data_IF_303854162218
#
_entry.id   IF_303854162218
#
_cell.length_a   1.000
_cell.length_b   1.000
_cell.length_c   1.000
_cell.angle_alpha   90.00
_cell.angle_beta   90.00
_cell.angle_gamma   90.00
#
_symmetry.space_group_name_H-M   'P 1'
#
loop_
_entity.id
_entity.type
_entity.pdbx_description
1 polymer ?
#
# COMPACT_ATOMS: atom_id res chain seq x y z
N UNK A 1 -30.40 -27.89 5.73
CA UNK A 1 -29.27 -28.50 6.09
C UNK A 1 -29.22 -30.04 5.69
N UNK A 2 -28.52 -30.66 4.95
CA UNK A 2 -28.64 -32.38 5.32
C UNK A 2 -27.47 -32.88 6.54
N UNK A 3 -27.97 -33.06 7.28
CA UNK A 3 -26.75 -33.41 8.32
C UNK A 3 -25.79 -34.43 7.77
N UNK A 4 -25.18 -34.53 6.93
CA UNK A 4 -23.63 -35.49 6.87
C UNK A 4 -23.15 -35.87 8.34
N UNK A 5 -23.97 -36.65 9.04
CA UNK A 5 -23.67 -37.41 10.09
C UNK A 5 -23.15 -38.88 9.51
N UNK A 6 -22.20 -39.49 9.57
CA UNK A 6 -21.76 -41.02 9.78
C UNK A 6 -23.08 -41.53 10.24
N UNK A 7 -23.53 -42.55 10.38
CA UNK A 7 -25.10 -43.12 10.83
C UNK A 7 -24.45 -43.81 12.28
N UNK A 8 -23.01 -44.32 12.77
CA UNK A 8 -22.40 -43.93 13.77
C UNK A 8 -22.35 -42.70 14.59
N UNK A 9 -22.18 -41.99 13.69
CA UNK A 9 -21.88 -40.33 14.75
C UNK A 9 -23.56 -39.89 15.14
N UNK A 10 -24.31 -40.57 14.21
CA UNK A 10 -25.84 -40.28 14.54
C UNK A 10 -25.88 -41.00 15.81
N UNK A 11 -25.58 -42.27 15.86
CA UNK A 11 -26.29 -43.26 17.07
C UNK A 11 -25.36 -42.45 18.40
N UNK A 12 -23.97 -42.24 18.06
CA UNK A 12 -23.57 -41.84 19.70
C UNK A 12 -23.87 -40.09 19.65
N UNK A 13 -24.83 -39.08 19.16
CA UNK A 13 -24.97 -37.80 19.50
C UNK A 13 -26.33 -38.65 19.91
N UNK A 14 -27.65 -39.70 19.48
CA UNK A 14 -28.62 -39.95 19.93
C UNK A 14 -28.27 -40.37 21.76
N UNK A 15 -27.50 -41.62 21.76
CA UNK A 15 -27.07 -41.63 22.70
C UNK A 15 -26.85 -40.58 23.70
N UNK A 16 -25.57 -39.36 23.64
CA UNK A 16 -25.65 -38.46 24.64
C UNK A 16 -26.62 -37.36 25.00
N UNK A 17 -27.53 -37.62 23.77
CA UNK A 17 -29.02 -36.82 23.74
C UNK A 17 -29.73 -37.32 25.18
N UNK A 18 -30.37 -38.35 24.85
CA UNK A 18 -30.77 -39.45 25.91
C UNK A 18 -30.64 -39.06 27.15
N UNK A 19 -28.94 -39.86 27.31
CA UNK A 19 -28.03 -39.22 28.89
C UNK A 19 -28.07 -37.76 29.30
N UNK A 20 -28.30 -37.00 28.62
CA UNK A 20 -28.54 -35.57 28.82
C UNK A 20 -30.00 -35.54 29.36
N UNK A 21 -30.91 -35.67 28.38
CA UNK A 21 -32.02 -35.61 29.43
C UNK A 21 -32.75 -36.47 30.31
N UNK A 22 -32.07 -37.67 30.65
CA UNK A 22 -32.36 -38.34 31.59
C UNK A 22 -31.50 -38.06 33.22
N UNK A 23 -30.26 -37.56 32.77
CA UNK A 23 -29.36 -36.70 34.20
C UNK A 23 -30.37 -35.17 34.16
N UNK A 24 -31.26 -34.83 33.60
CA UNK A 24 -32.00 -33.49 34.10
C UNK A 24 -33.59 -33.84 34.61
N UNK A 25 -33.91 -35.08 34.49
CA UNK A 25 -35.22 -35.88 34.92
C UNK A 25 -36.22 -35.72 33.91
N UNK A 26 -35.81 -35.45 32.64
CA UNK A 26 -37.37 -35.65 31.57
C UNK A 26 -37.67 -36.97 31.29
N UNK A 27 -38.29 -37.72 32.08
CA UNK A 27 -38.24 -39.23 31.64
C UNK A 27 -39.24 -39.53 30.72
N UNK A 28 -40.14 -38.99 30.61
CA UNK A 28 -41.25 -39.26 29.39
C UNK A 28 -40.84 -38.75 28.40
N UNK A 29 -39.63 -37.77 27.87
CA UNK A 29 -39.08 -37.11 27.15
C UNK A 29 -37.94 -38.32 26.76
N UNK A 30 -37.67 -39.01 27.70
CA UNK A 30 -36.33 -39.68 27.10
C UNK A 30 -37.27 -41.19 26.96
N UNK A 31 -38.47 -41.65 27.30
CA UNK A 31 -38.93 -42.97 26.81
C UNK A 31 -39.13 -43.04 25.08
N UNK A 32 -40.01 -41.61 24.69
CA UNK A 32 -40.44 -41.18 23.54
C UNK A 32 -39.20 -41.23 22.16
N UNK A 33 -38.19 -40.56 23.02
CA UNK A 33 -37.04 -40.23 21.95
C UNK A 33 -36.37 -41.40 21.88
N UNK A 34 -36.33 -42.33 22.73
CA UNK A 34 -35.42 -43.72 22.90
C UNK A 34 -36.26 -44.86 21.98
N UNK A 35 -37.54 -44.70 21.37
CA UNK A 35 -38.29 -45.28 20.58
C UNK A 35 -38.90 -44.58 19.13
N UNK A 36 -37.98 -43.49 19.09
CA UNK A 36 -38.22 -43.06 17.92
C UNK A 36 -36.45 -42.90 17.06
N UNK A 37 -35.53 -43.12 18.29
CA UNK A 37 -34.22 -42.97 17.65
C UNK A 37 -33.66 -44.67 17.53
N UNK A 38 -34.45 -45.72 17.74
CA UNK A 38 -34.40 -46.95 18.23
C UNK A 38 -33.15 -47.78 18.50
N UNK A 39 -32.69 -47.11 20.23
CA UNK A 39 -31.76 -47.80 20.65
C UNK A 39 -31.97 -48.63 21.51
N UNK A 40 -30.76 -49.39 21.75
CA UNK A 40 -31.35 -50.64 22.18
C UNK A 40 -30.60 -50.34 23.55
N UNK A 41 -30.97 -51.22 24.62
CA UNK A 41 -30.25 -50.59 26.03
C UNK A 41 -28.94 -51.65 26.69
N UNK A 42 -28.16 -50.40 26.45
CA UNK A 42 -26.70 -50.93 27.09
C UNK A 42 -25.99 -49.98 27.08
N UNK A 43 -25.39 -49.93 28.80
CA UNK A 43 -24.10 -49.62 29.28
C UNK A 43 -24.19 -47.69 29.35
N UNK A 44 -25.05 -47.06 30.49
CA UNK A 44 -25.31 -46.51 31.07
C UNK A 44 -24.19 -45.30 31.23
N UNK A 45 -22.78 -45.74 31.53
CA UNK A 45 -21.49 -45.63 32.18
C UNK A 45 -20.39 -45.14 30.71
N UNK A 46 -20.82 -44.65 29.96
CA UNK A 46 -19.86 -43.99 28.83
C UNK A 46 -20.30 -42.37 28.25
N UNK A 47 -21.29 -42.39 28.50
CA UNK A 47 -22.05 -41.26 27.89
C UNK A 47 -22.38 -39.70 28.59
N UNK A 48 -22.19 -39.81 29.96
CA UNK A 48 -22.28 -39.07 30.94
C UNK A 48 -21.54 -37.65 30.90
N UNK A 49 -21.91 -36.17 30.44
CA UNK A 49 -21.51 -34.94 30.29
C UNK A 49 -20.85 -35.08 29.01
N UNK A 50 -20.75 -36.05 28.08
CA UNK A 50 -20.76 -35.67 26.37
C UNK A 50 -20.94 -35.14 25.93
N UNK A 51 -22.45 -34.70 25.67
CA UNK A 51 -23.53 -33.48 25.16
C UNK A 51 -22.86 -32.07 25.46
N UNK A 52 -22.55 -31.99 26.84
CA UNK A 52 -22.26 -30.81 27.40
C UNK A 52 -20.73 -30.29 27.18
N UNK A 53 -19.93 -31.35 27.30
CA UNK A 53 -18.46 -31.34 26.73
C UNK A 53 -18.16 -31.32 24.97
N UNK A 54 -19.15 -31.22 24.07
CA UNK A 54 -19.31 -31.39 22.70
C UNK A 54 -19.84 -30.40 22.44
N UNK A 55 -20.92 -29.81 23.24
CA UNK A 55 -21.92 -28.33 22.83
C UNK A 55 -20.84 -27.25 23.41
N UNK A 56 -19.89 -27.13 24.52
CA UNK A 56 -18.89 -26.20 24.54
C UNK A 56 -18.05 -26.22 23.77
N UNK A 57 -17.23 -27.95 23.42
CA UNK A 57 -16.92 -27.52 22.00
C UNK A 57 -17.25 -26.90 21.23
N UNK A 58 -18.20 -27.01 20.70
CA UNK A 58 -19.34 -26.46 19.26
C UNK A 58 -18.69 -25.14 19.67
N UNK A 59 -19.05 -24.61 20.40
CA UNK A 59 -19.53 -23.02 21.27
C UNK A 59 -18.04 -22.34 21.46
N UNK A 60 -17.21 -22.86 21.53
CA UNK A 60 -15.71 -22.53 21.02
C UNK A 60 -15.48 -22.32 19.25
N UNK A 61 -15.86 -23.03 19.06
CA UNK A 61 -15.45 -23.58 17.84
C UNK A 61 -16.52 -22.40 16.89
N UNK A 62 -17.50 -22.34 16.98
CA UNK A 62 -18.10 -21.20 16.20
C UNK A 62 -17.45 -20.12 16.81
N UNK A 63 -17.37 -19.72 18.15
CA UNK A 63 -16.57 -18.72 18.10
C UNK A 63 -15.71 -18.04 17.64
N UNK A 64 -14.85 -19.20 17.72
CA UNK A 64 -13.01 -19.23 16.60
C UNK A 64 -13.50 -19.02 15.28
N UNK A 65 -14.80 -19.85 14.50
CA UNK A 65 -15.00 -19.21 13.64
C UNK A 65 -15.31 -17.77 13.07
N UNK A 66 -16.33 -17.56 14.06
CA UNK A 66 -17.02 -15.78 14.01
C UNK A 66 -15.53 -14.87 13.74
N UNK A 67 -14.91 -14.90 14.57
CA UNK A 67 -13.45 -14.68 14.86
C UNK A 67 -12.55 -14.19 13.82
N UNK A 68 -12.56 -15.48 12.98
CA UNK A 68 -12.18 -16.05 11.59
C UNK A 68 -12.31 -15.01 10.50
N UNK A 69 -14.16 -15.32 10.24
CA UNK A 69 -15.16 -14.46 9.27
C UNK A 69 -14.66 -13.13 9.75
N UNK A 70 -14.77 -12.92 10.68
CA UNK A 70 -14.67 -11.15 11.19
C UNK A 70 -13.41 -10.72 10.89
N UNK A 71 -12.29 -11.53 11.08
CA UNK A 71 -10.64 -11.65 10.42
C UNK A 71 -10.59 -11.24 9.00
N UNK A 72 -11.36 -11.84 8.27
CA UNK A 72 -11.71 -11.90 6.73
C UNK A 72 -12.25 -10.80 6.33
N UNK A 73 -13.37 -10.43 6.92
CA UNK A 73 -14.23 -9.08 6.45
C UNK A 73 -14.14 -8.27 6.94
N UNK A 74 -12.52 -7.63 7.47
CA UNK A 74 -12.66 -6.38 7.61
C UNK A 74 -12.17 -5.00 6.77
N UNK A 75 -13.14 -4.83 6.70
CA UNK A 75 -13.40 -3.25 5.33
C UNK A 75 -11.84 -3.05 5.43
N UNK A 76 -11.85 -2.23 4.19
CA UNK A 76 -10.23 -1.36 3.64
C UNK A 76 -10.06 -0.44 4.41
N UNK A 77 -11.06 -0.15 4.85
CA UNK A 77 -11.05 1.83 5.79
C UNK A 77 -10.29 2.02 6.98
N UNK A 78 -9.99 0.48 7.57
CA UNK A 78 -9.26 0.50 9.15
C UNK A 78 -7.94 -0.26 9.13
N UNK A 79 -7.19 -0.30 7.89
CA UNK A 79 -6.02 -1.13 7.98
C UNK A 79 -4.82 -0.16 8.38
N UNK A 80 -4.44 -0.69 9.68
CA UNK A 80 -3.46 0.13 10.21
C UNK A 80 -2.63 -0.41 10.51
N UNK A 81 -0.90 -0.46 10.37
CA UNK A 81 0.44 -1.29 10.12
C UNK A 81 0.44 -1.12 11.96
N UNK A 82 1.09 -2.88 12.29
CA UNK A 82 1.37 -2.73 14.11
C UNK A 82 2.34 -3.47 14.21
N UNK A 83 2.95 -2.79 14.98
CA UNK A 83 4.19 -4.04 15.13
C UNK A 83 3.90 -5.06 15.64
N UNK A 84 4.52 -6.37 15.92
CA UNK A 84 5.77 -6.19 15.71
C UNK A 84 6.08 -6.49 13.73
N UNK A 85 7.38 -6.50 13.09
CA UNK A 85 7.12 -7.06 11.50
C UNK A 85 6.61 -7.93 11.20
N UNK A 86 6.00 -8.72 10.44
CA UNK A 86 5.44 -9.89 10.04
C UNK A 86 6.65 -10.66 9.21
N UNK A 87 7.50 -9.98 8.50
CA UNK A 87 8.80 -10.51 7.71
C UNK A 87 9.51 -9.58 7.65
N UNK A 88 11.22 -9.97 7.93
CA UNK A 88 11.89 -9.39 7.92
C UNK A 88 13.55 -9.51 6.84
N UNK A 89 13.06 -9.58 5.60
CA UNK A 89 13.46 -10.20 4.37
C UNK A 89 15.44 -9.18 4.42
N UNK A 90 16.35 -10.14 4.59
CA UNK A 90 17.33 -9.80 4.04
C UNK A 90 18.29 -10.30 3.15
N UNK A 91 19.06 -9.48 2.12
CA UNK A 91 19.88 -10.18 0.78
C UNK A 91 20.48 -9.27 0.18
N UNK A 92 20.22 -7.84 0.06
CA UNK A 92 20.72 -6.89 -0.57
C UNK A 92 22.42 -6.87 0.23
N UNK A 93 22.95 -5.99 -0.87
CA UNK A 93 24.19 -5.52 -0.59
C UNK A 93 24.79 -4.51 0.00
N UNK A 94 24.01 -3.43 -0.36
CA UNK A 94 23.62 -2.04 -0.13
C UNK A 94 22.47 -1.78 0.19
N UNK A 95 22.13 0.22 0.32
CA UNK A 95 21.35 0.42 0.81
C UNK A 95 19.98 0.24 -0.09
N UNK A 96 18.64 -0.23 -0.17
CA UNK A 96 17.61 -0.12 -0.57
C UNK A 96 16.98 1.39 -1.06
N UNK A 97 17.07 1.35 -2.45
CA UNK A 97 16.07 2.58 -3.04
C UNK A 97 14.73 2.91 -2.79
N UNK A 98 14.41 1.55 -3.59
CA UNK A 98 12.93 1.40 -3.78
C UNK A 98 12.24 0.48 -3.04
N UNK A 99 11.03 0.15 -2.94
CA UNK A 99 10.26 -1.01 -3.06
C UNK A 99 8.53 -0.81 -3.56
N UNK A 100 8.30 -1.99 -4.17
CA UNK A 100 6.88 -1.78 -4.76
C UNK A 100 6.46 -3.35 -4.36
N UNK A 101 5.12 -2.85 -4.31
CA UNK A 101 4.05 -3.84 -4.54
C UNK A 101 3.68 -4.46 -6.36
N UNK A 102 3.83 -5.59 -6.46
CA UNK A 102 2.88 -6.28 -7.87
C UNK A 102 1.36 -5.82 -7.83
N UNK A 103 0.91 -5.43 -8.76
CA UNK A 103 -0.42 -5.11 -8.81
C UNK A 103 -1.45 -6.37 -8.82
N UNK A 104 -0.49 -7.56 -9.36
CA UNK A 104 -1.51 -8.47 -9.60
C UNK A 104 -1.12 -9.79 -9.15
N UNK A 105 -0.24 -10.03 -8.76
CA UNK A 105 0.71 -11.18 -7.74
C UNK A 105 1.33 -10.65 -6.49
N UNK A 106 1.39 -12.08 -5.47
CA UNK A 106 1.78 -11.51 -4.08
C UNK A 106 2.89 -11.55 -3.95
N UNK A 107 3.55 -10.91 -4.91
CA UNK A 107 5.52 -10.51 -5.19
C UNK A 107 5.45 -8.87 -4.75
N UNK A 108 6.89 -8.68 -4.06
CA UNK A 108 6.93 -7.56 -4.23
C UNK A 108 8.57 -7.50 -5.07
N UNK A 109 8.91 -6.16 -5.97
CA UNK A 109 9.81 -6.10 -6.12
C UNK A 109 10.80 -4.88 -5.25
N UNK A 110 12.25 -5.03 -4.93
CA UNK A 110 13.10 -4.07 -4.84
C UNK A 110 14.09 -3.73 -5.37
N UNK A 111 14.28 -2.64 -5.45
CA UNK A 111 15.79 -1.56 -5.69
C UNK A 111 16.94 -1.65 -4.50
N UNK A 112 18.21 -1.68 -5.25
CA UNK A 112 19.71 -1.17 -4.54
C UNK A 112 20.43 -0.44 -5.19
N UNK A 113 21.16 0.06 -4.67
CA UNK A 113 22.62 1.04 -4.86
C UNK A 113 23.63 -0.08 -5.40
N UNK A 114 23.03 -1.58 -4.97
CA UNK A 114 23.61 -2.83 -5.53
C UNK A 114 23.83 -3.35 -6.81
N UNK A 115 23.00 -2.35 -7.71
CA UNK A 115 22.34 -2.23 -9.15
C UNK A 115 21.85 -3.88 -9.43
N UNK A 116 20.84 -4.08 -8.28
CA UNK A 116 20.25 -5.48 -8.28
C UNK A 116 18.63 -4.99 -8.31
N UNK A 117 17.83 -5.84 -9.07
CA UNK A 117 16.34 -5.54 -8.53
C UNK A 117 16.32 -7.00 -8.09
N UNK A 118 15.88 -7.35 -6.86
CA UNK A 118 15.26 -8.59 -6.23
C UNK A 118 13.55 -8.41 -5.99
N UNK A 119 13.01 -9.57 -6.15
CA UNK A 119 11.66 -10.12 -6.22
C UNK A 119 11.19 -11.10 -5.16
N UNK A 120 10.67 -10.59 -4.52
CA UNK A 120 10.21 -11.56 -2.92
C UNK A 120 8.68 -11.83 -2.76
N UNK A 121 8.73 -13.10 -2.90
CA UNK A 121 7.00 -13.62 -2.02
C UNK A 121 6.78 -13.10 -0.50
N UNK A 122 5.89 -11.57 -0.28
CA UNK A 122 5.34 -11.41 0.66
C UNK A 122 4.88 -12.41 1.38
N UNK A 123 3.69 -13.24 1.09
CA UNK A 123 3.17 -14.46 1.61
C UNK A 123 3.93 -15.51 2.45
N UNK A 124 5.12 -15.62 1.85
CA UNK A 124 5.84 -16.68 2.50
C UNK A 124 7.03 -15.92 3.23
N UNK A 125 7.21 -14.75 2.55
CA UNK A 125 9.10 -14.47 2.80
C UNK A 125 10.27 -15.24 2.03
N UNK A 126 9.73 -15.45 1.28
CA UNK A 126 11.06 -16.31 -0.06
C UNK A 126 11.49 -15.43 -0.73
N UNK A 127 12.93 -15.65 -0.61
CA UNK A 127 13.27 -14.68 -1.81
C UNK A 127 13.07 -15.84 -3.11
N UNK A 128 12.62 -15.40 -4.48
CA UNK A 128 12.51 -15.62 -5.62
C UNK A 128 13.37 -15.70 -6.81
N UNK A 129 13.74 -13.95 -7.10
CA UNK A 129 14.72 -14.40 -8.04
C UNK A 129 15.70 -12.34 -8.16
N UNK A 130 16.56 -12.63 -8.37
CA UNK A 130 16.97 -10.77 -9.01
C UNK A 130 17.27 -10.82 -10.54
N UNK A 131 17.07 -9.32 -10.40
CA UNK A 131 17.49 -9.37 -12.12
C UNK A 131 18.71 -8.52 -12.12
N UNK A 132 19.62 -8.75 -13.00
CA UNK A 132 20.81 -8.13 -13.02
C UNK A 132 20.78 -7.61 -14.53
N UNK A 133 21.77 -6.35 -14.78
CA UNK A 133 21.89 -6.21 -15.98
C UNK A 133 22.25 -4.38 -15.88
N UNK A 134 22.22 -3.91 -15.12
CA UNK A 134 22.40 -2.33 -14.80
C UNK A 134 23.76 -2.16 -14.49
N UNK A 135 24.22 -1.07 -14.67
CA UNK A 135 25.93 -1.22 -14.33
C UNK A 135 26.15 -0.18 -13.00
N UNK A 136 24.73 0.49 -12.11
CA UNK A 136 24.88 1.53 -11.07
C UNK A 136 23.97 1.20 -10.37
N UNK A 137 23.90 1.75 -9.42
CA UNK A 137 22.94 2.04 -8.44
C UNK A 137 21.51 2.14 -9.27
N UNK A 138 20.27 1.29 -8.86
CA UNK A 138 19.30 1.24 -9.93
C UNK A 138 18.39 2.22 -8.35
N UNK A 139 17.94 3.20 -8.70
CA UNK A 139 16.85 4.61 -7.75
C UNK A 139 15.87 4.32 -7.57
N UNK A 140 14.81 4.00 -8.61
CA UNK A 140 13.11 3.92 -8.53
C UNK A 140 12.75 2.41 -9.56
N UNK A 141 11.98 2.16 -9.44
CA UNK A 141 11.33 0.76 -9.89
C UNK A 141 9.54 0.97 -10.24
N UNK A 142 9.05 1.18 -11.41
CA UNK A 142 7.77 1.12 -11.62
C UNK A 142 7.11 -0.50 -12.39
N UNK A 143 5.69 -0.72 -11.67
CA UNK A 143 5.08 -1.67 -12.57
C UNK A 143 4.07 -0.98 -13.30
N UNK A 144 4.09 -1.80 -14.62
CA UNK A 144 2.70 -1.17 -15.44
C UNK A 144 1.12 -1.45 -14.54
N UNK A 145 0.14 -1.05 -15.48
CA UNK A 145 -0.96 -1.52 -14.71
C UNK A 145 -1.49 -3.09 -15.10
N UNK A 146 -0.80 -3.41 -15.95
CA UNK A 146 -1.43 -4.83 -15.85
C UNK A 146 -0.24 -5.49 -15.15
N UNK A 147 1.16 -5.37 -14.35
CA UNK A 147 1.81 -6.05 -13.99
C UNK A 147 2.75 -6.99 -14.96
N UNK A 148 2.67 -6.74 -16.29
CA UNK A 148 3.50 -7.63 -16.93
C UNK A 148 4.84 -6.69 -17.39
N UNK A 149 5.14 -5.30 -17.27
CA UNK A 149 5.81 -5.05 -17.61
C UNK A 149 6.64 -4.00 -16.28
N UNK A 150 7.93 -4.49 -16.18
CA UNK A 150 8.70 -3.48 -14.83
C UNK A 150 9.75 -2.35 -15.64
N UNK A 151 9.58 -1.49 -15.44
CA UNK A 151 10.47 -0.72 -15.47
C UNK A 151 11.86 0.10 -14.34
N UNK A 152 12.52 -0.14 -14.60
CA UNK A 152 13.75 0.33 -13.69
C UNK A 152 14.88 1.13 -14.47
N UNK A 153 15.15 3.01 -13.04
CA UNK A 153 15.83 3.84 -13.51
C UNK A 153 16.89 3.57 -12.58
N UNK A 154 18.09 3.90 -13.25
CA UNK A 154 19.93 3.73 -12.68
C UNK A 154 20.86 4.80 -12.46
N UNK A 155 21.47 5.39 -11.82
CA UNK A 155 22.71 5.61 -12.07
C UNK A 155 23.44 6.07 -13.29
N UNK A 156 23.39 4.62 -13.85
CA UNK A 156 23.87 4.47 -15.08
C UNK A 156 23.70 5.26 -16.29
N UNK A 157 22.49 6.27 -16.12
CA UNK A 157 22.00 6.80 -17.21
C UNK A 157 20.81 6.15 -17.94
N UNK A 158 20.50 5.03 -17.50
CA UNK A 158 19.89 4.03 -18.47
C UNK A 158 19.05 3.73 -17.84
N UNK A 159 17.91 3.56 -18.54
CA UNK A 159 15.51 3.05 -18.02
C UNK A 159 16.10 1.75 -18.70
N UNK A 160 15.70 0.59 -17.96
CA UNK A 160 15.66 -1.04 -18.21
C UNK A 160 14.25 -1.23 -18.29
N UNK A 161 13.11 -1.53 -19.17
CA UNK A 161 12.40 -2.67 -19.50
C UNK A 161 12.52 -4.07 -19.40
N UNK A 162 11.95 -4.91 -18.50
CA UNK A 162 11.60 -5.92 -17.97
C UNK A 162 10.37 -6.45 -18.42
N UNK A 163 10.74 -7.70 -18.97
CA UNK A 163 9.28 -8.51 -19.17
C UNK A 163 9.07 -9.71 -17.45
N UNK A 164 8.05 -9.50 -16.75
CA UNK A 164 8.34 -9.89 -15.67
C UNK A 164 7.10 -11.32 -15.53
N UNK A 165 6.43 -11.89 -16.51
CA UNK A 165 5.70 -12.81 -16.73
C UNK A 165 6.38 -14.06 -16.47
N UNK A 166 7.13 -14.24 -17.59
CA UNK A 166 7.86 -15.49 -18.07
C UNK A 166 9.44 -15.71 -17.87
N UNK A 167 10.17 -14.45 -18.86
CA UNK A 167 11.45 -14.83 -19.03
C UNK A 167 12.33 -13.73 -18.16
N UNK A 168 11.75 -13.36 -17.39
CA UNK A 168 12.55 -11.84 -16.75
C UNK A 168 13.56 -11.43 -17.05
N UNK A 169 13.36 -11.13 -18.50
CA UNK A 169 14.46 -10.81 -19.16
C UNK A 169 14.51 -9.13 -19.53
N UNK A 170 16.03 -8.72 -20.21
CA UNK A 170 15.46 -7.24 -20.17
C UNK A 170 15.54 -6.97 -21.86
N UNK A 171 14.03 -6.29 -21.65
CA UNK A 171 13.26 -6.29 -23.22
C UNK A 171 14.16 -5.19 -24.04
N UNK A 172 14.44 -3.85 -23.37
CA UNK A 172 14.58 -2.76 -23.64
C UNK A 172 15.79 -1.65 -22.58
N UNK A 173 16.70 -1.72 -23.29
CA UNK A 173 17.13 -0.26 -22.38
C UNK A 173 17.34 0.90 -23.20
N UNK A 174 16.63 1.81 -22.79
CA UNK A 174 16.45 2.92 -22.73
C UNK A 174 17.42 3.98 -22.70
N UNK A 175 17.75 4.72 -23.58
CA UNK A 175 19.23 5.93 -23.42
C UNK A 175 18.74 7.37 -23.64
N UNK A 176 19.67 8.21 -23.07
CA UNK A 176 18.73 9.70 -23.64
C UNK A 176 18.67 10.55 -22.53
N UNK A 177 19.00 10.35 -21.40
CA UNK A 177 19.19 11.22 -19.99
C UNK A 177 21.40 11.32 -20.11
N UNK A 178 21.24 13.02 -19.48
CA UNK A 178 22.88 12.86 -19.79
C UNK A 178 23.30 12.75 -18.40
N UNK A 179 22.57 12.56 -17.13
CA UNK A 179 22.88 12.26 -16.03
C UNK A 179 22.15 11.08 -14.96
N UNK A 180 22.37 10.31 -14.08
CA UNK A 180 21.46 10.02 -13.02
C UNK A 180 20.16 10.12 -13.18
N UNK A 181 19.32 9.02 -13.11
CA UNK A 181 17.75 8.88 -13.60
C UNK A 181 17.33 8.71 -12.04
N UNK A 182 16.89 9.18 -11.67
CA UNK A 182 16.45 9.22 -9.99
C UNK A 182 14.94 8.84 -10.14
N UNK A 183 13.67 8.77 -10.99
CA UNK A 183 12.59 8.07 -10.76
C UNK A 183 11.89 8.07 -11.99
N UNK A 184 10.97 6.80 -12.25
CA UNK A 184 10.21 6.35 -13.03
C UNK A 184 8.73 6.33 -13.12
N UNK A 185 7.69 6.41 -13.91
CA UNK A 185 6.75 6.39 -13.66
C UNK A 185 5.73 5.58 -15.24
N UNK A 186 4.80 4.81 -15.09
CA UNK A 186 4.22 4.68 -15.97
C UNK A 186 2.94 5.22 -16.11
N UNK A 187 2.58 5.56 -17.81
CA UNK A 187 1.00 6.65 -17.78
C UNK A 187 -0.02 5.05 -17.96
N UNK A 188 -1.19 5.35 -16.82
CA UNK A 188 -2.24 4.60 -16.73
C UNK A 188 -2.36 3.80 -18.00
N UNK A 189 -2.12 4.35 -19.26
CA UNK A 189 -2.77 3.44 -20.44
C UNK A 189 -1.67 2.45 -20.87
N UNK A 190 -0.21 2.42 -20.37
CA UNK A 190 1.00 1.66 -20.11
C UNK A 190 1.46 2.07 -21.39
N UNK A 191 1.17 2.52 -22.72
CA UNK A 191 2.10 2.91 -23.44
C UNK A 191 2.99 4.15 -23.26
N UNK A 192 2.99 4.78 -22.81
CA UNK A 192 4.22 5.73 -22.16
C UNK A 192 4.91 5.90 -21.09
N UNK A 193 6.31 6.13 -20.83
CA UNK A 193 6.69 5.95 -19.70
C UNK A 193 7.42 7.74 -19.10
N UNK A 194 7.52 8.14 -18.07
CA UNK A 194 8.20 8.89 -17.55
C UNK A 194 9.20 8.69 -16.96
N UNK A 195 10.30 9.39 -17.46
CA UNK A 195 11.85 9.87 -16.42
C UNK A 195 11.86 11.07 -15.55
N UNK A 196 12.94 11.06 -14.41
CA UNK A 196 13.15 12.18 -14.28
C UNK A 196 14.69 12.02 -13.63
N UNK A 197 15.10 13.26 -14.26
CA UNK A 197 16.80 12.75 -13.81
C UNK A 197 17.43 14.23 -13.33
N UNK A 198 18.81 14.35 -13.04
CA UNK A 198 19.70 15.33 -12.48
C UNK A 198 19.83 16.14 -13.46
N UNK A 199 19.76 15.90 -14.98
CA UNK A 199 20.06 16.88 -16.38
C UNK A 199 18.63 18.17 -16.10
N UNK A 200 18.17 18.14 -14.86
CA UNK A 200 17.24 18.99 -14.83
C UNK A 200 15.43 18.49 -15.56
N UNK A 201 15.56 17.69 -16.73
CA UNK A 201 14.69 17.19 -16.98
C UNK A 201 13.82 15.85 -17.22
N UNK A 202 12.59 15.97 -17.52
CA UNK A 202 11.78 14.82 -17.56
C UNK A 202 11.63 14.55 -18.87
N UNK A 203 11.72 13.16 -19.18
CA UNK A 203 11.60 12.59 -20.38
C UNK A 203 10.27 11.97 -20.85
N UNK A 204 10.11 11.64 -21.89
CA UNK A 204 8.80 10.32 -21.83
C UNK A 204 8.91 9.70 -23.11
N UNK A 205 8.49 8.76 -22.89
CA UNK A 205 9.40 7.47 -23.56
C UNK A 205 8.49 6.95 -24.23
N UNK A 206 7.95 5.77 -25.64
CA UNK A 206 7.21 5.32 -25.97
C UNK A 206 7.58 3.60 -25.60
N UNK A 207 6.42 2.75 -24.98
CA UNK A 207 7.13 1.71 -24.22
C UNK A 207 7.42 0.70 -25.05
N UNK A 208 6.86 0.55 -26.54
CA UNK A 208 6.52 0.01 -28.04
C UNK A 208 8.09 0.27 -28.72
N UNK A 209 8.21 1.60 -29.00
CA UNK A 209 9.74 1.75 -29.72
C UNK A 209 10.83 1.82 -28.85
N UNK A 210 10.79 2.43 -28.15
CA UNK A 210 12.01 3.06 -27.00
C UNK A 210 12.40 4.25 -27.04
N UNK A 211 11.74 4.85 -27.82
CA UNK A 211 12.49 6.33 -28.65
C UNK A 211 11.08 7.52 -27.01
N UNK A 212 12.34 8.27 -27.15
CA UNK A 212 11.49 10.01 -26.75
C UNK A 212 10.98 10.52 -27.46
N UNK A 213 9.50 10.41 -26.80
CA UNK A 213 8.52 11.41 -27.82
C UNK A 213 8.78 12.85 -27.19
N UNK A 214 9.07 12.92 -25.62
CA UNK A 214 8.96 14.45 -25.24
C UNK A 214 9.91 14.66 -24.21
N UNK A 215 10.35 15.92 -24.14
CA UNK A 215 11.37 16.11 -23.38
C UNK A 215 10.77 17.23 -22.64
N UNK A 216 10.62 17.49 -21.27
CA UNK A 216 9.72 18.73 -20.38
C UNK A 216 11.57 19.14 -19.90
N UNK A 217 10.92 20.78 -20.09
CA UNK A 217 12.04 21.46 -19.19
C UNK A 217 11.78 22.50 -18.61
N UNK A 218 12.10 22.92 -17.22
CA UNK A 218 11.34 23.93 -16.53
C UNK A 218 11.62 23.81 -15.25
N UNK A 219 12.45 22.75 -14.34
CA UNK A 219 12.67 22.81 -13.38
C UNK A 219 14.99 23.54 -13.20
N UNK A 220 15.11 23.56 -12.09
CA UNK A 220 15.89 24.78 -12.35
C UNK A 220 17.57 23.85 -11.89
N UNK A 221 16.84 22.61 -11.06
CA UNK A 221 18.08 21.59 -10.34
C UNK A 221 17.41 20.62 -10.58
N UNK A 222 18.37 19.33 -9.96
CA UNK A 222 17.67 17.99 -10.16
C UNK A 222 16.21 17.72 -10.00
N UNK A 223 15.41 16.82 -10.59
CA UNK A 223 14.35 16.48 -10.41
C UNK A 223 13.97 15.20 -9.82
N UNK A 224 14.02 15.11 -8.55
CA UNK A 224 13.96 13.43 -7.31
C UNK A 224 13.03 12.82 -8.24
N UNK A 225 11.31 13.20 -8.08
CA UNK A 225 10.57 12.06 -8.65
C UNK A 225 9.47 12.56 -9.71
N UNK A 226 8.97 11.58 -10.11
CA UNK A 226 7.72 11.83 -10.61
C UNK A 226 6.23 11.21 -10.77
N UNK A 227 5.16 11.47 -10.51
CA UNK A 227 4.24 10.72 -10.23
C UNK A 227 3.03 11.32 -11.66
N UNK A 228 2.37 10.19 -11.71
CA UNK A 228 1.18 10.38 -12.91
C UNK A 228 0.15 10.40 -12.30
N UNK A 229 -0.93 11.31 -12.83
CA UNK A 229 -2.34 11.44 -12.07
C UNK A 229 -3.19 10.37 -12.36
N UNK A 230 -4.42 9.63 -12.07
CA UNK A 230 -4.82 8.56 -12.15
C UNK A 230 -5.48 8.49 -13.82
N UNK A 231 -5.81 9.84 -14.08
CA UNK A 231 -6.62 9.35 -15.81
C UNK A 231 -5.30 9.76 -16.83
N UNK A 232 -3.70 9.87 -16.00
CA UNK A 232 -3.20 10.30 -17.22
C UNK A 232 -2.96 11.80 -17.69
N UNK A 233 -3.77 12.89 -18.27
CA UNK A 233 -3.87 13.60 -18.50
C UNK A 233 -2.70 14.66 -17.73
N UNK A 234 -2.76 14.67 -16.36
CA UNK A 234 -1.47 15.34 -15.33
C UNK A 234 -0.23 14.38 -15.26
N UNK A 235 0.75 15.02 -14.39
CA UNK A 235 2.07 14.64 -13.90
C UNK A 235 2.34 15.85 -13.22
N UNK A 236 2.76 15.08 -12.03
CA UNK A 236 3.81 16.41 -11.05
C UNK A 236 5.13 16.04 -10.97
N UNK A 237 5.82 16.70 -10.79
CA UNK A 237 7.26 16.39 -10.37
C UNK A 237 7.81 17.14 -8.94
N UNK A 238 8.73 16.86 -8.50
CA UNK A 238 9.80 17.31 -7.86
C UNK A 238 11.04 17.66 -7.95
N UNK A 239 11.81 18.82 -7.22
CA UNK A 239 12.82 19.00 -7.48
C UNK A 239 13.70 19.25 -6.39
N UNK A 240 15.07 19.44 -6.59
CA UNK A 240 16.24 20.25 -5.47
C UNK A 240 15.64 21.75 -5.83
N UNK A 241 15.27 22.35 -6.48
CA UNK A 241 15.03 23.87 -6.28
C UNK A 241 14.01 24.33 -5.79
N UNK A 242 13.49 23.33 -4.84
CA UNK A 242 12.37 23.59 -3.75
C UNK A 242 10.93 23.71 -4.31
N UNK A 243 10.86 23.19 -5.49
CA UNK A 243 9.40 23.58 -6.24
C UNK A 243 8.95 22.58 -6.60
N UNK A 244 7.41 22.36 -6.74
CA UNK A 244 6.45 21.38 -7.34
C UNK A 244 6.11 21.63 -8.71
N UNK A 245 6.05 21.50 -9.54
CA UNK A 245 5.75 21.20 -11.39
C UNK A 245 4.50 20.63 -10.97
N UNK A 246 3.30 20.81 -11.92
CA UNK A 246 2.60 19.58 -12.38
C UNK A 246 2.46 20.44 -14.06
N UNK A 247 2.26 19.03 -14.94
CA UNK A 247 2.60 19.78 -16.28
C UNK A 247 1.43 19.21 -16.76
N UNK A 248 0.87 19.15 -18.23
CA UNK A 248 0.06 18.60 -19.03
C UNK A 248 0.82 17.40 -19.55
N UNK A 249 0.57 16.26 -19.81
CA UNK A 249 0.97 15.16 -20.33
C UNK A 249 0.86 15.53 -22.21
N UNK A 250 0.16 16.05 -22.00
CA UNK A 250 -0.24 16.29 -23.76
C UNK A 250 0.37 17.47 -24.14
N UNK A 251 0.46 18.50 -23.43
CA UNK A 251 1.10 19.79 -23.63
C UNK A 251 2.27 19.60 -23.08
N UNK A 252 3.37 20.49 -23.64
CA UNK A 252 4.65 20.55 -23.02
C UNK A 252 5.06 21.76 -22.04
N UNK A 253 3.24 22.28 -21.81
CA UNK A 253 3.15 23.53 -20.65
C UNK A 253 3.49 22.88 -19.22
N UNK A 254 3.81 23.65 -18.15
CA UNK A 254 4.10 23.31 -17.00
C UNK A 254 2.51 24.33 -16.42
N UNK A 255 1.34 23.52 -16.01
CA UNK A 255 -0.01 24.13 -15.31
C UNK A 255 0.25 24.99 -14.30
N UNK A 256 0.42 24.45 -13.46
CA UNK A 256 1.31 25.41 -11.80
C UNK A 256 2.77 24.88 -11.22
N UNK A 257 2.84 25.80 -10.62
CA UNK A 257 3.92 25.94 -10.30
C UNK A 257 4.04 26.22 -8.54
N UNK A 258 4.68 25.32 -7.41
CA UNK A 258 4.22 25.23 -5.85
C UNK A 258 5.72 25.39 -5.22
N UNK A 259 5.91 26.79 -4.50
CA UNK A 259 7.37 27.08 -3.82
C UNK A 259 6.78 27.07 -2.99
N UNK A 260 6.34 26.42 -1.97
CA UNK A 260 6.20 26.65 -0.45
C UNK A 260 6.62 25.86 0.62
N UNK A 261 7.63 25.27 -0.09
CA UNK A 261 9.06 24.45 0.81
C UNK A 261 9.56 24.87 1.12
N UNK A 262 10.48 24.97 2.33
CA UNK A 262 11.63 25.42 2.43
C UNK A 262 13.05 24.79 1.75
N UNK A 263 12.81 23.59 2.12
CA UNK A 263 13.70 22.47 1.31
C UNK A 263 13.49 21.93 0.42
N UNK A 264 14.36 21.22 -0.26
CA UNK A 264 14.28 19.83 -1.00
C UNK A 264 12.88 18.88 -1.40
N UNK A 265 12.21 18.94 -2.31
CA UNK A 265 10.94 17.99 -2.57
C UNK A 265 11.88 16.78 -2.73
N UNK A 266 11.37 15.42 -1.40
CA UNK A 266 11.75 14.35 -2.03
C UNK A 266 10.66 13.76 -2.72
N UNK A 267 9.56 13.64 -2.04
CA UNK A 267 8.56 12.85 -2.72
C UNK A 267 7.57 13.47 -2.81
N UNK A 268 6.68 12.93 -3.59
CA UNK A 268 5.04 13.58 -4.31
C UNK A 268 4.31 11.89 -4.37
N UNK A 269 3.06 12.46 -3.71
CA UNK A 269 1.70 11.19 -4.36
C UNK A 269 0.30 12.14 -4.55
N UNK A 270 -0.69 11.74 -5.47
CA UNK A 270 -1.23 12.48 -6.07
C UNK A 270 -2.43 11.65 -4.87
N UNK A 271 -3.63 12.02 -4.27
CA UNK A 271 -4.43 11.69 -3.66
C UNK A 271 -5.89 10.60 -4.27
N UNK A 272 -6.30 9.52 -3.97
CA UNK A 272 -7.14 8.91 -4.91
C UNK A 272 -8.36 9.62 -4.60
N UNK A 273 -9.18 9.43 -5.19
CA UNK A 273 -10.49 9.93 -5.48
C UNK A 273 -11.37 10.06 -3.83
N UNK A 274 -10.81 8.42 -3.15
CA UNK A 274 -11.23 7.92 -1.84
C UNK A 274 -10.74 8.92 -0.68
N UNK A 275 -9.79 10.03 -0.59
CA UNK A 275 -9.03 10.84 -0.09
C UNK A 275 -9.57 12.14 -0.14
N UNK A 276 -10.05 12.52 -1.08
CA UNK A 276 -10.35 13.89 -1.20
C UNK A 276 -11.94 14.38 0.25
N UNK A 277 -12.52 13.69 0.13
CA UNK A 277 -13.52 13.83 1.19
C UNK A 277 -13.14 14.06 2.48
N UNK A 278 -11.83 13.30 3.20
CA UNK A 278 -10.91 13.41 4.23
C UNK A 278 -10.04 14.72 4.17
N UNK A 279 -9.45 15.19 2.97
CA UNK A 279 -8.75 15.75 2.93
C UNK A 279 -9.85 17.64 2.86
N UNK A 280 -10.76 17.67 2.14
CA UNK A 280 -12.06 18.50 2.06
C UNK A 280 -12.07 19.10 3.70
N UNK A 281 -12.47 17.89 4.69
CA UNK A 281 -12.88 17.97 6.01
C UNK A 281 -11.94 19.01 6.93
N UNK A 282 -10.66 18.07 6.48
CA UNK A 282 -9.67 18.80 6.85
C UNK A 282 -9.31 20.79 6.47
N UNK A 283 -9.36 20.65 5.57
CA UNK A 283 -9.57 22.09 4.88
C UNK A 283 -10.64 23.01 5.52
N UNK A 284 -11.83 22.97 5.77
CA UNK A 284 -12.54 23.31 6.27
C UNK A 284 -12.52 23.50 7.82
N UNK A 285 -12.10 22.85 8.82
CA UNK A 285 -11.35 22.90 10.10
C UNK A 285 -10.47 24.14 10.28
N UNK A 286 -9.84 24.55 9.15
CA UNK A 286 -9.34 25.50 9.19
C UNK A 286 -9.96 27.20 8.42
N UNK A 287 -10.93 26.84 7.74
CA UNK A 287 -11.98 27.91 7.20
C UNK A 287 -13.02 28.54 7.97
N UNK A 288 -13.46 27.83 8.59
CA UNK A 288 -14.07 28.56 10.01
C UNK A 288 -13.84 29.28 10.97
N UNK A 289 -12.57 30.19 10.54
CA UNK A 289 -12.03 31.34 11.24
C UNK A 289 -12.19 32.72 10.19
N UNK A 290 -11.61 32.45 9.14
CA UNK A 290 -11.41 33.68 8.21
C UNK A 290 -12.65 33.25 6.80
N UNK A 291 -13.71 34.42 6.51
CA UNK A 291 -14.47 34.98 5.83
C UNK A 291 -14.79 33.72 4.97
N UNK A 292 -16.58 33.92 4.59
CA UNK A 292 -17.43 33.32 3.84
C UNK A 292 -17.38 33.44 2.56
N UNK A 293 -16.73 32.12 2.00
CA UNK A 293 -16.74 31.67 0.73
C UNK A 293 -18.10 30.81 0.38
N UNK A 294 -18.93 31.69 -1.21
CA UNK A 294 -20.06 31.00 -1.45
C UNK A 294 -20.36 29.69 -1.67
N UNK A 295 -20.47 29.29 -0.86
CA UNK A 295 -21.27 27.58 -1.08
C UNK A 295 -21.83 27.45 -2.90
N UNK A 296 -21.64 26.49 -3.49
CA UNK A 296 -22.19 26.54 -4.77
C UNK A 296 -23.59 25.64 -4.31
N UNK A 297 -24.68 25.32 -5.08
CA UNK A 297 -26.27 25.31 -5.09
C UNK A 297 -26.24 23.91 -4.26
N UNK A 298 -25.02 22.33 -4.34
CA UNK A 298 -24.79 21.40 -3.82
C UNK A 298 -24.17 21.11 -2.57
N UNK A 299 -23.78 22.73 -1.70
CA UNK A 299 -23.22 22.32 -0.54
C UNK A 299 -21.62 21.58 -0.27
N UNK A 300 -21.00 20.71 -1.66
CA UNK A 300 -19.95 20.71 -1.01
C UNK A 300 -18.73 21.03 -2.26
N UNK A 301 -17.83 21.63 -1.45
CA UNK A 301 -16.66 22.14 -2.21
C UNK A 301 -16.17 20.81 -3.27
N UNK A 302 -16.22 20.60 -4.54
CA UNK A 302 -15.82 19.84 -5.61
C UNK A 302 -14.10 19.90 -5.37
N UNK A 303 -13.44 19.43 -4.57
CA UNK A 303 -11.95 19.63 -4.48
C UNK A 303 -10.96 19.28 -5.78
N UNK A 304 -10.63 19.87 -6.61
CA UNK A 304 -9.72 19.35 -8.26
C UNK A 304 -8.56 18.19 -7.43
N UNK A 305 -7.97 17.93 -8.47
CA UNK A 305 -6.72 16.85 -7.94
C UNK A 305 -5.65 17.33 -6.99
N UNK A 306 -5.92 16.94 -6.10
CA UNK A 306 -4.82 16.92 -4.67
C UNK A 306 -3.62 15.95 -4.99
N UNK A 307 -2.34 17.13 -4.60
CA UNK A 307 -0.94 16.81 -4.46
C UNK A 307 -0.62 16.82 -3.50
N UNK A 308 0.20 15.85 -2.56
CA UNK A 308 0.99 15.80 -1.36
C UNK A 308 2.02 15.45 -1.87
N UNK A 309 3.23 16.25 -1.17
CA UNK A 309 4.66 16.24 -1.03
C UNK A 309 5.33 15.93 0.31
N UNK A 310 6.14 15.29 0.34
CA UNK A 310 7.16 15.49 1.61
C UNK A 310 9.08 16.10 1.19
N UNK A 311 9.47 16.67 2.35
CA UNK A 311 10.28 17.60 2.17
C UNK A 311 11.60 17.53 3.07
N UNK A 312 12.93 17.70 3.23
CA UNK A 312 13.88 17.82 3.56
C UNK A 312 13.27 18.67 4.53
N UNK A 313 12.46 20.02 4.45
CA UNK A 313 12.14 20.96 5.76
C UNK A 313 11.41 19.66 6.60
N UNK A 314 10.99 18.53 6.74
CA UNK A 314 9.90 17.67 7.88
C UNK A 314 8.71 17.67 7.72
N UNK A 315 8.65 18.64 6.78
CA UNK A 315 7.02 18.74 6.60
C UNK A 315 6.55 18.18 5.41
N UNK A 316 5.18 17.09 5.52
CA UNK A 316 4.38 16.86 4.42
C UNK A 316 3.26 17.70 4.26
N UNK A 317 2.97 18.28 2.86
CA UNK A 317 2.16 19.44 2.59
C UNK A 317 1.28 18.94 1.54
N UNK A 318 -0.26 19.76 1.31
CA UNK A 318 -1.23 18.92 0.50
C UNK A 318 -1.36 20.53 -0.30
N UNK A 319 -1.35 19.76 -1.43
CA UNK A 319 -1.91 21.38 -2.72
C UNK A 319 -3.08 21.12 -3.78
N UNK A 320 -3.96 22.34 -3.68
CA UNK A 320 -5.30 22.10 -4.66
C UNK A 320 -4.33 22.67 -5.90
N UNK A 321 -4.12 21.54 -7.09
CA UNK A 321 -3.82 21.70 -8.42
C UNK A 321 -4.62 22.61 -9.31
N UNK A 322 -5.94 22.29 -8.75
CA UNK A 322 -6.84 23.25 -9.80
C UNK A 322 -7.43 25.00 -9.13
N UNK A 323 -6.90 25.13 -7.76
CA UNK A 323 -7.21 26.48 -7.15
C UNK A 323 -5.38 26.86 -7.19
N UNK A 324 -4.36 25.99 -7.30
CA UNK A 324 -3.19 26.54 -7.19
C UNK A 324 -2.23 26.89 -5.63
N UNK A 325 -3.36 26.09 -4.63
CA UNK A 325 -3.20 26.99 -3.15
C UNK A 325 -2.22 25.49 -2.35
N UNK A 326 -1.39 25.95 -1.15
CA UNK A 326 -1.22 24.88 0.05
C UNK A 326 -2.47 24.69 0.83
N UNK A 327 -3.18 23.67 0.67
CA UNK A 327 -4.44 23.99 1.96
C UNK A 327 -3.80 23.32 3.24
N UNK A 328 -3.11 22.62 3.52
CA UNK A 328 -2.43 22.41 4.75
C UNK A 328 -1.09 21.80 4.73
N UNK A 329 -0.40 21.70 6.14
CA UNK A 329 0.49 21.14 6.43
C UNK A 329 0.47 20.32 7.71
N UNK A 330 1.15 18.97 7.37
CA UNK A 330 1.24 17.78 8.33
C UNK A 330 3.04 18.10 9.06
N UNK A 331 3.26 18.71 10.53
CA UNK A 331 3.99 18.69 11.49
C UNK A 331 4.46 17.66 12.04
N UNK A 332 5.48 16.88 11.91
CA UNK A 332 5.61 15.88 13.34
C UNK A 332 7.29 14.98 13.00
N UNK A 333 7.76 14.72 11.60
CA UNK A 333 8.87 14.14 11.27
C UNK A 333 10.05 15.28 12.12
N UNK A 334 10.98 13.98 12.29
CA UNK A 334 11.99 15.07 12.77
C UNK A 334 13.71 15.14 11.94
N UNK A 335 13.47 14.42 10.35
CA UNK A 335 14.06 14.09 9.50
C UNK A 335 13.59 14.29 8.03
N UNK A 336 14.20 14.34 7.00
CA UNK A 336 13.40 14.44 6.26
C UNK A 336 12.79 13.44 5.57
N UNK A 337 11.85 13.65 5.02
CA UNK A 337 10.52 13.12 4.59
C UNK A 337 11.08 11.59 2.90
N UNK A 338 10.94 10.68 2.90
CA UNK A 338 11.70 10.20 1.98
C UNK A 338 10.30 9.97 1.27
N UNK A 339 9.30 9.60 1.96
CA UNK A 339 8.01 8.57 0.94
C UNK A 339 7.14 8.65 1.65
N UNK A 340 5.50 8.71 0.42
CA UNK A 340 4.19 9.15 0.91
C UNK A 340 3.40 7.93 0.27
N UNK A 341 2.39 7.16 0.74
CA UNK A 341 1.59 6.40 0.68
C UNK A 341 -0.02 7.29 0.80
N UNK A 342 -0.92 6.82 0.10
CA UNK A 342 -2.03 7.10 0.46
C UNK A 342 -2.43 5.32 0.84
N UNK A 343 -3.46 5.16 2.14
CA UNK A 343 -4.25 4.29 2.60
C UNK A 343 -5.34 3.86 1.64
N UNK A 344 -5.29 2.73 0.91
CA UNK A 344 -6.51 2.12 -0.05
C UNK A 344 -7.65 3.08 0.36
N UNK A 345 -8.46 2.71 1.96
CA UNK A 345 -9.40 3.92 2.18
C UNK A 345 -9.77 4.93 2.40
N UNK A 346 -8.75 5.93 2.18
CA UNK A 346 -8.11 7.23 1.69
C UNK A 346 -8.17 8.29 3.20
N UNK A 347 -8.76 7.35 4.01
CA UNK A 347 -8.39 8.09 5.66
C UNK A 347 -7.68 8.57 6.00
N UNK A 348 -6.19 7.82 5.65
CA UNK A 348 -5.20 7.84 6.30
C UNK A 348 -4.46 7.84 4.93
N UNK A 349 -3.07 8.69 5.68
CA UNK A 349 -0.87 8.87 4.67
C UNK A 349 -0.35 8.06 5.60
N UNK A 350 0.11 7.57 4.53
CA UNK A 350 1.32 6.96 5.36
C UNK A 350 2.56 7.64 4.83
N UNK A 351 3.61 7.88 5.90
CA UNK A 351 4.76 8.67 5.51
C UNK A 351 6.04 7.76 6.21
N UNK A 352 7.42 8.18 5.32
CA UNK A 352 8.63 7.51 5.92
C UNK A 352 9.89 8.63 6.23
N UNK A 353 10.50 8.39 6.97
CA UNK A 353 11.62 9.63 7.12
C UNK A 353 13.15 8.54 7.33
N UNK A 354 13.75 9.94 7.31
CA UNK A 354 15.57 9.65 7.47
C UNK A 354 15.19 9.91 9.49
N UNK A 355 13.97 9.93 10.08
CA UNK A 355 14.32 9.56 11.58
C UNK A 355 13.75 8.55 11.94
N UNK A 356 13.64 7.35 10.74
CA UNK A 356 13.91 5.96 11.11
C UNK A 356 12.26 5.54 11.34
N UNK A 357 11.36 5.95 10.82
CA UNK A 357 9.77 5.81 11.02
C UNK A 357 9.29 5.88 10.38
N UNK A 358 7.85 5.11 10.56
CA UNK A 358 6.84 5.47 9.60
C UNK A 358 5.98 5.65 10.69
N UNK A 359 5.13 6.68 10.20
CA UNK A 359 3.94 7.94 10.33
C UNK A 359 3.14 7.10 9.87
N UNK A 360 1.44 7.40 10.69
CA UNK A 360 0.24 7.11 10.13
C UNK A 360 -0.41 8.62 10.41
N UNK A 361 -0.91 9.12 9.56
CA UNK A 361 -1.53 10.69 9.76
C UNK A 361 -2.97 10.03 9.14
N UNK A 362 -3.87 10.69 10.54
CA UNK A 362 -5.26 11.09 9.91
C UNK A 362 -5.11 11.97 9.03
N UNK A 363 -5.89 12.29 7.95
CA UNK A 363 -5.90 13.40 7.26
C UNK A 363 -6.93 13.88 7.85
N UNK A 364 -8.37 13.89 8.22
CA UNK A 364 -9.26 14.92 8.21
C UNK A 364 -8.92 15.95 9.65
N UNK A 365 -7.91 14.92 10.62
CA UNK A 365 -8.01 15.60 11.61
C UNK A 365 -6.35 16.08 11.96
N UNK A 366 -5.45 16.30 10.70
CA UNK A 366 -4.32 16.69 10.52
C UNK A 366 -3.47 16.22 11.70
N UNK A 367 -3.41 15.17 12.25
CA UNK A 367 -2.63 14.54 13.50
C UNK A 367 -1.83 13.11 13.13
N UNK A 368 -0.72 12.79 13.33
CA UNK A 368 0.18 11.66 12.96
C UNK A 368 -1.02 10.97 14.45
N UNK A 369 -1.59 9.81 13.90
CA UNK A 369 -2.62 9.13 14.79
C UNK A 369 -1.53 7.99 14.70
N UNK A 370 -0.55 7.50 14.50
CA UNK A 370 0.90 6.50 15.16
C UNK A 370 1.86 6.96 14.56
N UNK A 371 2.83 6.68 15.17
CA UNK A 371 4.54 6.58 15.26
C UNK A 371 5.07 5.19 15.19
N UNK A 372 5.88 4.41 14.24
CA UNK A 372 6.24 3.29 14.29
C UNK A 372 7.60 3.26 13.83
N UNK A 373 8.88 3.03 14.87
CA UNK A 373 9.56 2.58 14.45
C UNK A 373 10.09 0.99 13.51
N UNK A 374 10.09 1.75 12.07
CA UNK A 374 10.11 0.96 11.31
C UNK A 374 11.32 -0.05 10.95
N UNK A 375 12.73 1.04 11.12
CA UNK A 375 13.69 0.23 10.75
C UNK A 375 14.77 0.80 11.70
N UNK A 376 16.07 0.17 11.98
CA UNK A 376 16.85 0.31 12.53
C UNK A 376 18.28 1.44 11.73
N UNK A 377 17.43 2.06 10.82
CA UNK A 377 18.39 3.32 10.19
C UNK A 377 17.11 4.03 9.18
N UNK A 378 17.70 5.19 8.44
CA UNK A 378 16.65 5.93 7.66
C UNK A 378 16.01 4.77 6.51
N UNK A 379 14.32 4.94 6.74
CA UNK A 379 13.51 4.49 6.06
C UNK A 379 13.60 5.27 4.52
N UNK A 380 14.09 4.72 3.30
CA UNK A 380 14.13 5.23 2.34
C UNK A 380 13.08 4.94 1.30
N UNK A 381 11.92 4.32 1.28
CA UNK A 381 10.89 4.05 0.63
C UNK A 381 9.83 2.85 1.05
N UNK A 382 8.46 3.41 0.63
CA UNK A 382 7.47 2.94 1.49
C UNK A 382 6.12 2.52 0.27
N UNK A 383 5.36 1.02 0.26
CA UNK A 383 4.47 1.24 -0.64
C UNK A 383 2.98 -0.12 0.21
N UNK A 384 2.07 0.59 -0.26
CA UNK A 384 1.10 0.08 0.43
C UNK A 384 0.11 -1.13 -0.97
N UNK A 385 -0.30 -2.13 -0.11
CA UNK A 385 -0.98 -3.19 -1.11
C UNK A 385 -2.27 -2.44 -1.30
N UNK A 386 -2.98 -2.26 -2.72
CA UNK A 386 -4.16 -1.82 -3.20
C UNK A 386 -5.44 -2.37 -2.47
N UNK A 387 -5.78 -3.65 -2.08
CA UNK A 387 -6.86 -4.34 -2.00
C UNK A 387 -6.53 -5.62 -0.77
N UNK A 388 -4.94 -5.50 -0.22
CA UNK A 388 -4.75 -6.55 1.31
C UNK A 388 -3.80 -6.08 2.09
N UNK A 389 -4.15 -6.29 3.68
CA UNK A 389 -4.05 -5.83 4.50
C UNK A 389 -1.86 -5.56 4.88
N UNK A 390 -1.28 -5.42 3.95
CA UNK A 390 -0.17 -5.36 3.82
C UNK A 390 0.75 -4.02 3.46
N UNK A 391 1.82 -3.62 4.36
CA UNK A 391 2.57 -2.31 3.68
C UNK A 391 4.10 -2.99 3.79
N UNK A 392 4.98 -2.41 2.79
CA UNK A 392 6.19 -2.60 3.06
C UNK A 392 6.85 -2.09 3.33
N UNK A 393 8.03 -1.39 4.00
CA UNK A 393 9.41 -0.62 4.14
C UNK A 393 10.42 -1.21 3.26
N UNK A 394 11.04 -0.01 2.97
CA UNK A 394 12.85 -0.49 2.84
C UNK A 394 14.04 0.74 3.20
N UNK A 395 14.54 0.36 3.61
CA UNK A 395 15.37 0.99 4.62
C UNK A 395 17.29 1.06 4.14
N UNK A 396 17.70 1.54 4.32
CA UNK A 396 19.67 1.61 4.16
C UNK A 396 20.12 0.43 5.20
N UNK A 397 19.49 0.27 6.24
CA UNK A 397 20.00 -0.96 6.49
C UNK A 397 19.96 -2.57 6.09
N UNK A 398 19.84 -2.42 4.56
CA UNK A 398 19.35 -3.54 3.65
C UNK A 398 18.42 -4.52 4.15
N UNK A 399 17.49 -4.11 4.62
CA UNK A 399 16.16 -4.70 4.94
C UNK A 399 14.90 -4.39 4.44
N UNK A 400 13.70 -5.26 4.21
CA UNK A 400 12.76 -4.93 3.64
C UNK A 400 12.02 -5.43 4.75
N UNK A 401 10.79 -4.76 5.84
CA UNK A 401 10.05 -5.02 6.30
C UNK A 401 8.49 -5.15 5.71
N UNK A 402 7.97 -6.38 5.94
CA UNK A 402 6.16 -6.77 5.60
C UNK A 402 5.52 -6.66 7.22
N UNK A 403 4.73 -5.42 6.98
CA UNK A 403 3.83 -5.01 8.09
C UNK A 403 2.20 -5.39 7.93
N UNK A 404 1.76 -6.28 8.59
CA UNK A 404 0.42 -6.74 8.43
C UNK A 404 -0.83 -5.35 9.09
N UNK A 405 -1.52 -4.69 8.35
CA UNK A 405 -2.44 -4.25 8.80
C UNK A 405 -3.56 -4.96 9.47
N UNK A 406 -3.98 -4.14 11.34
CA UNK A 406 -4.60 -4.93 11.68
C UNK A 406 -5.90 -3.65 12.30
#
# INVERSE_FOLDING_TARGET
MKMNLSDRQRDELNRAVADYLQSHGYTESVEIFKREANLDDFDERKSSGLLEKKWTSVLRLQKKVLELETKEKRQPGEWIPRPPEKYCLTGHRSPLTRVIFHPVYSIIASSSEDSTIKVWDFESGEFERSLKGHTDAVQDIAFDASGKLLASCSADMSIKLWEFVQTYECMKTLRGHDHNISSVAFLPSGDHLLSASRDHTIKMWEVVSGYCVKTFVGHRDWVRMVRVYHDGSLFASCSNDHSICTWNTSSKQCKSTFREHEHVVECIEWAPEKALPSISEADESQTDKVNGRIANESGALKLGPVLVSGSRDKTVKFFDVTAGVCLFTLLGHDNWVRGLRFHPGGKYLVSVSDDKTMRIWAVAQKRCSKTIDAHKHFVTSLDFHRTLPYVVTSSVDMTIKVWECR
#
